data_IF_160761392252
#
_entry.id   IF_160761392252
#
_cell.length_a   1.000
_cell.length_b   1.000
_cell.length_c   1.000
_cell.angle_alpha   90.00
_cell.angle_beta   90.00
_cell.angle_gamma   90.00
#
_symmetry.space_group_name_H-M   'P 1'
#
loop_
_entity.id
_entity.type
_entity.pdbx_description
1 polymer ?
#
# COMPACT_ATOMS: atom_id res chain seq x y z
N UNK A 1 -3.36 14.04 24.71
CA UNK A 1 -3.34 12.64 25.57
C UNK A 1 -4.81 11.78 24.53
N UNK A 2 -5.76 12.60 23.68
CA UNK A 2 -6.51 11.35 23.11
C UNK A 2 -6.52 10.47 22.38
N UNK A 3 -5.58 9.57 21.93
CA UNK A 3 -5.18 8.76 21.30
C UNK A 3 -5.89 7.29 21.80
N UNK A 4 -5.05 7.17 23.02
CA UNK A 4 -5.37 6.16 23.70
C UNK A 4 -6.64 5.58 24.33
N UNK A 5 -7.47 6.60 23.98
CA UNK A 5 -9.12 5.90 24.45
C UNK A 5 -9.48 5.36 22.99
N UNK A 6 -9.26 6.35 21.92
CA UNK A 6 -10.17 5.71 20.63
C UNK A 6 -9.50 4.13 20.52
N UNK A 7 -8.19 3.71 20.25
CA UNK A 7 -7.28 2.62 20.11
C UNK A 7 -8.42 1.78 21.40
N UNK A 8 -8.18 2.01 22.75
CA UNK A 8 -9.27 0.53 23.58
C UNK A 8 -10.77 0.41 22.90
N UNK A 9 -11.17 1.76 22.68
CA UNK A 9 -12.38 1.12 21.86
C UNK A 9 -12.42 0.46 20.79
N UNK A 10 -11.93 0.90 19.91
CA UNK A 10 -11.42 -0.04 18.31
C UNK A 10 -11.16 -1.63 18.84
N UNK A 11 -10.42 -1.89 19.79
CA UNK A 11 -9.76 -3.08 20.11
C UNK A 11 -10.99 -3.91 20.66
N UNK A 12 -11.54 -2.88 21.63
CA UNK A 12 -13.26 -3.96 22.22
C UNK A 12 -13.71 -4.36 21.33
N UNK A 13 -14.12 -3.06 20.17
CA UNK A 13 -15.16 -3.22 19.30
C UNK A 13 -15.07 -5.17 18.22
N UNK A 14 -13.44 -4.76 17.68
CA UNK A 14 -13.06 -5.99 16.69
C UNK A 14 -12.74 -7.47 17.72
N UNK A 15 -12.72 -6.71 19.26
CA UNK A 15 -12.66 -8.66 19.67
C UNK A 15 -13.81 -9.19 20.30
N UNK A 16 -15.15 -8.07 20.58
CA UNK A 16 -16.18 -8.64 20.22
C UNK A 16 -16.62 -9.07 18.36
N UNK A 17 -16.36 -8.65 17.48
CA UNK A 17 -16.91 -9.17 16.11
C UNK A 17 -15.74 -10.58 15.81
N UNK A 18 -14.78 -11.35 16.79
CA UNK A 18 -14.19 -11.77 16.91
C UNK A 18 -12.87 -11.61 15.62
N UNK A 19 -12.61 -10.24 15.36
CA UNK A 19 -11.74 -10.02 14.47
C UNK A 19 -10.31 -9.66 14.63
N UNK A 20 -9.62 -10.55 15.42
CA UNK A 20 -8.51 -11.24 16.43
C UNK A 20 -7.10 -10.80 15.19
N UNK A 21 -7.31 -11.25 14.38
CA UNK A 21 -6.13 -11.40 13.19
C UNK A 21 -5.86 -9.79 12.81
N UNK A 22 -6.83 -9.23 12.42
CA UNK A 22 -7.40 -7.78 11.69
C UNK A 22 -7.06 -6.95 12.89
N UNK A 23 -7.29 -6.92 14.11
CA UNK A 23 -6.54 -6.49 15.31
C UNK A 23 -5.33 -6.35 15.27
N UNK A 24 -4.31 -7.62 14.40
CA UNK A 24 -3.41 -7.59 15.23
C UNK A 24 -2.62 -7.01 13.85
N UNK A 25 -3.31 -6.75 12.44
CA UNK A 25 -3.03 -6.50 11.41
C UNK A 25 -2.78 -4.92 11.78
N UNK A 26 -3.69 -4.60 12.03
CA UNK A 26 -4.03 -2.73 12.35
C UNK A 26 -2.56 -2.21 13.41
N UNK A 27 -2.55 -3.10 14.17
CA UNK A 27 -1.19 -2.63 15.17
C UNK A 27 -0.54 -2.36 14.27
N UNK A 28 0.50 -3.74 13.40
CA UNK A 28 1.35 -3.62 12.84
C UNK A 28 1.23 -2.87 11.54
N UNK A 29 0.30 -2.66 11.26
CA UNK A 29 0.67 -1.12 10.00
C UNK A 29 0.37 0.11 10.81
N UNK A 30 0.04 0.38 11.89
CA UNK A 30 0.51 1.83 12.86
C UNK A 30 1.93 1.75 13.36
N UNK A 31 2.21 0.33 13.22
CA UNK A 31 4.21 0.59 13.62
C UNK A 31 4.67 0.75 12.44
N UNK A 32 4.46 0.17 11.00
CA UNK A 32 4.84 0.24 10.23
C UNK A 32 5.27 1.82 9.67
N UNK A 33 3.92 2.43 9.93
CA UNK A 33 3.79 3.81 9.69
C UNK A 33 4.44 4.45 10.41
N UNK A 34 4.73 4.52 11.89
CA UNK A 34 5.50 4.95 12.88
C UNK A 34 7.35 5.25 12.29
N UNK A 35 7.54 3.81 12.03
CA UNK A 35 8.79 3.77 11.54
C UNK A 35 8.90 4.20 10.55
N UNK A 36 8.42 4.54 9.33
CA UNK A 36 8.27 5.21 8.23
C UNK A 36 8.46 6.87 8.09
N UNK A 37 7.78 7.31 9.10
CA UNK A 37 7.70 8.29 9.75
C UNK A 37 9.63 8.77 10.30
N UNK A 38 10.28 8.06 10.36
CA UNK A 38 11.39 7.62 11.21
C UNK A 38 12.56 8.40 10.01
N UNK A 39 12.06 6.90 9.13
CA UNK A 39 12.45 6.87 7.61
C UNK A 39 12.74 8.25 6.76
N UNK A 40 11.63 9.27 6.99
CA UNK A 40 11.05 9.98 6.54
C UNK A 40 11.98 11.37 6.66
N UNK A 41 12.20 11.33 8.50
CA UNK A 41 12.95 12.66 9.06
C UNK A 41 14.31 12.18 8.83
N UNK A 42 15.05 11.16 7.94
CA UNK A 42 16.49 11.18 7.67
C UNK A 42 16.05 11.35 6.06
N UNK A 43 15.25 11.84 5.37
CA UNK A 43 15.07 11.68 4.33
C UNK A 43 15.65 12.65 3.58
N UNK A 44 16.63 12.84 2.81
CA UNK A 44 17.57 14.16 2.08
C UNK A 44 17.20 14.10 0.71
N UNK A 45 16.40 15.57 0.35
CA UNK A 45 16.22 15.56 -1.18
C UNK A 45 17.58 15.40 -1.99
N UNK A 46 17.12 14.88 -2.97
CA UNK A 46 18.22 14.99 -4.58
C UNK A 46 17.43 14.91 -5.49
N UNK A 47 18.20 15.97 -6.37
CA UNK A 47 17.59 16.03 -7.93
C UNK A 47 18.22 15.47 -8.77
N UNK A 48 16.70 14.27 -9.25
CA UNK A 48 16.49 14.03 -9.69
C UNK A 48 16.80 13.85 -11.60
N UNK A 49 16.76 15.05 -11.75
CA UNK A 49 16.62 15.43 -13.02
C UNK A 49 15.41 15.79 -13.94
N UNK A 50 15.38 15.46 -15.08
CA UNK A 50 14.23 15.99 -15.90
C UNK A 50 13.57 14.85 -15.77
N UNK A 51 11.92 14.99 -16.24
CA UNK A 51 10.92 13.59 -16.59
C UNK A 51 11.78 13.00 -17.53
N UNK A 52 11.54 11.51 -17.11
CA UNK A 52 12.31 10.32 -17.82
C UNK A 52 11.51 9.71 -18.46
N UNK A 53 10.29 9.50 -17.83
CA UNK A 53 9.27 8.34 -18.51
C UNK A 53 7.50 9.21 -18.35
N UNK A 54 6.97 8.81 -18.89
CA UNK A 54 5.08 9.38 -18.90
C UNK A 54 4.43 7.84 -18.54
N UNK A 55 3.21 7.83 -18.07
CA UNK A 55 1.65 7.41 -18.17
C UNK A 55 0.89 7.99 -18.00
N UNK A 56 -0.32 7.61 -18.92
CA UNK A 56 -1.58 7.87 -18.85
C UNK A 56 -2.67 7.68 -18.11
N UNK A 57 -3.27 8.03 -16.84
CA UNK A 57 -4.53 7.81 -15.99
C UNK A 57 -5.71 8.93 -16.25
N UNK A 58 -6.55 8.36 -16.18
CA UNK A 58 -8.01 9.24 -16.48
C UNK A 58 -8.27 10.05 -17.86
N UNK A 59 -7.30 9.90 -18.87
CA UNK A 59 -7.32 11.11 -19.96
C UNK A 59 -6.28 12.04 -19.79
N UNK A 60 -5.14 12.30 -18.65
CA UNK A 60 -4.43 12.85 -18.11
C UNK A 60 -2.81 11.99 -18.76
N UNK A 61 -1.68 12.75 -19.20
CA UNK A 61 -0.33 12.35 -19.43
C UNK A 61 0.32 12.95 -18.26
N UNK A 62 0.97 12.17 -17.36
CA UNK A 62 1.93 12.27 -16.18
C UNK A 62 3.53 11.79 -16.34
N UNK A 63 4.14 13.25 -16.49
CA UNK A 63 5.73 12.93 -16.69
C UNK A 63 6.41 12.97 -15.26
N UNK A 64 7.27 11.89 -15.07
CA UNK A 64 7.96 11.21 -14.36
C UNK A 64 9.58 11.13 -14.39
N UNK A 65 10.55 11.76 -13.42
CA UNK A 65 11.77 11.46 -13.52
C UNK A 65 11.70 9.94 -12.73
N UNK A 66 13.41 8.88 -12.67
CA UNK A 66 13.59 7.92 -12.56
C UNK A 66 13.13 7.43 -11.00
N UNK A 67 13.20 8.75 -10.07
CA UNK A 67 12.72 8.64 -8.78
C UNK A 67 11.13 8.54 -8.81
N UNK A 68 10.55 9.34 -9.46
CA UNK A 68 9.34 9.10 -9.16
C UNK A 68 8.52 8.29 -10.08
N UNK A 69 9.05 7.61 -10.92
CA UNK A 69 8.68 6.06 -11.53
C UNK A 69 9.06 5.00 -10.25
N UNK A 70 10.22 5.15 -9.69
CA UNK A 70 10.48 3.90 -8.39
C UNK A 70 9.51 4.20 -7.68
N UNK A 71 9.16 5.97 -7.33
CA UNK A 71 8.09 5.97 -6.09
C UNK A 71 6.45 5.46 -6.60
N UNK A 72 6.43 5.27 -7.62
CA UNK A 72 5.05 4.63 -8.10
C UNK A 72 5.06 3.21 -8.27
N UNK A 73 6.12 2.80 -8.40
CA UNK A 73 6.41 0.76 -8.58
C UNK A 73 6.31 0.80 -6.95
N UNK A 74 7.12 1.55 -6.32
CA UNK A 74 6.93 1.22 -4.67
C UNK A 74 5.76 1.58 -4.09
N UNK A 75 4.73 2.55 -4.41
CA UNK A 75 3.24 2.82 -4.02
C UNK A 75 2.65 0.96 -4.19
N UNK A 76 2.75 0.69 -5.61
CA UNK A 76 1.91 -0.65 -5.87
C UNK A 76 2.34 -1.69 -4.76
N UNK A 77 3.82 -1.78 -4.92
CA UNK A 77 4.25 -3.15 -4.26
C UNK A 77 3.85 -3.33 -2.37
N UNK A 78 4.18 -2.00 -1.95
CA UNK A 78 3.90 -1.19 -0.55
C UNK A 78 2.26 -1.76 -0.47
N UNK A 79 1.36 -1.42 -1.65
CA UNK A 79 0.53 -1.71 -1.49
C UNK A 79 -0.43 -3.39 -1.17
N UNK A 80 0.51 -3.58 -2.63
CA UNK A 80 0.03 -5.19 -1.95
C UNK A 80 0.77 -5.93 -1.26
N UNK A 81 1.90 -5.32 -0.47
CA UNK A 81 2.02 -6.28 0.45
C UNK A 81 1.01 -5.81 1.41
N UNK A 82 0.53 -5.20 2.00
CA UNK A 82 -0.58 -4.44 2.83
C UNK A 82 -1.67 -5.12 2.75
N UNK A 83 -2.50 -5.23 1.12
CA UNK A 83 -3.65 -6.25 1.10
C UNK A 83 -3.15 -6.93 1.63
N UNK A 84 -1.92 -7.79 1.04
CA UNK A 84 -2.26 -9.24 1.16
C UNK A 84 -2.21 -9.82 2.39
N UNK A 85 -1.64 -8.46 3.99
CA UNK A 85 -1.76 -8.98 5.19
C UNK A 85 -2.97 -8.82 5.59
N UNK A 86 -3.54 -7.61 4.85
CA UNK A 86 -5.03 -7.57 5.19
C UNK A 86 -6.14 -8.53 4.72
N UNK A 87 -6.15 -8.80 3.61
CA UNK A 87 -6.73 -10.44 3.45
C UNK A 87 -6.53 -11.77 3.84
N UNK A 88 -5.82 -11.68 3.85
CA UNK A 88 -4.94 -13.20 5.23
C UNK A 88 -5.63 -12.59 6.58
N UNK A 89 -5.93 -11.18 7.13
CA UNK A 89 -6.03 -11.54 8.17
C UNK A 89 -7.73 -11.94 8.37
N UNK A 90 -8.12 -10.82 7.39
CA UNK A 90 -9.85 -11.03 7.19
C UNK A 90 -10.54 -12.17 7.17
N UNK A 91 -9.81 -13.33 6.33
CA UNK A 91 -9.88 -15.14 5.85
C UNK A 91 -9.39 -15.44 7.19
N UNK A 92 -8.56 -14.85 8.10
CA UNK A 92 -8.10 -15.80 9.11
C UNK A 92 -9.53 -15.82 10.28
N UNK A 93 -10.18 -14.36 10.58
CA UNK A 93 -11.43 -13.87 11.07
C UNK A 93 -12.56 -14.54 10.51
N UNK A 94 -12.73 -14.91 9.53
CA UNK A 94 -14.13 -15.19 8.97
C UNK A 94 -14.97 -14.24 8.28
N UNK A 95 -14.04 -13.31 8.76
CA UNK A 95 -14.62 -11.88 8.08
C UNK A 95 -15.46 -11.96 6.71
N UNK A 96 -15.78 -10.87 5.93
CA UNK A 96 -16.40 -11.04 4.31
C UNK A 96 -15.24 -10.00 3.84
N UNK A 97 -15.15 -10.72 2.29
CA UNK A 97 -13.88 -9.87 1.19
C UNK A 97 -14.44 -8.53 1.39
N UNK A 98 -14.07 -7.26 1.73
CA UNK A 98 -14.31 -5.83 1.76
C UNK A 98 -12.73 -4.86 2.20
N UNK A 99 -12.05 -5.18 0.91
CA UNK A 99 -10.87 -4.25 1.04
C UNK A 99 -11.11 -2.58 1.35
N UNK A 100 -11.68 -2.08 0.62
CA UNK A 100 -12.07 -0.39 0.76
C UNK A 100 -11.86 0.22 2.31
N UNK A 101 -12.85 -1.15 3.49
CA UNK A 101 -12.61 -0.66 4.61
C UNK A 101 -12.05 -0.95 5.71
N UNK A 102 -10.58 -1.10 5.13
CA UNK A 102 -9.51 -1.36 5.84
C UNK A 102 -8.44 -0.49 5.84
N UNK A 103 -7.99 0.34 7.01
CA UNK A 103 -7.49 1.24 7.39
C UNK A 103 -6.03 1.83 6.36
N UNK A 104 -5.43 0.75 5.66
CA UNK A 104 -3.79 0.52 4.87
C UNK A 104 -4.56 1.17 3.61
N UNK A 105 -5.99 0.68 3.33
CA UNK A 105 -6.15 1.41 2.09
C UNK A 105 -7.08 2.40 2.33
N UNK A 106 -7.46 2.83 3.51
CA UNK A 106 -8.50 4.16 3.38
C UNK A 106 -7.00 5.23 3.68
N UNK A 107 -6.30 4.77 4.67
CA UNK A 107 -5.26 6.00 4.33
C UNK A 107 -3.69 5.88 3.62
N UNK A 108 -3.50 4.71 2.77
CA UNK A 108 -2.69 4.76 1.20
C UNK A 108 -1.53 5.32 1.20
N UNK A 109 -0.87 5.86 2.63
CA UNK A 109 0.10 7.08 2.43
C UNK A 109 1.61 6.11 3.21
N UNK A 110 1.43 4.48 3.64
CA UNK A 110 2.65 3.57 4.21
C UNK A 110 3.58 3.99 2.93
N UNK A 111 4.60 4.64 3.20
CA UNK A 111 5.79 4.27 1.89
C UNK A 111 6.47 5.67 1.20
N UNK A 112 5.08 6.77 1.51
CA UNK A 112 5.00 8.14 0.54
C UNK A 112 6.42 8.71 1.31
N UNK A 113 7.02 9.36 0.61
CA UNK A 113 8.35 10.09 0.86
C UNK A 113 8.27 11.35 -0.52
N UNK A 114 7.35 11.94 -0.70
CA UNK A 114 6.90 13.12 -1.58
C UNK A 114 7.92 13.52 -3.31
N UNK A 115 8.35 14.50 -2.97
CA UNK A 115 8.46 15.57 -4.36
C UNK A 115 8.28 15.52 -5.69
N UNK A 116 8.13 14.16 -6.38
CA UNK A 116 8.37 14.10 -7.74
C UNK A 116 6.67 13.54 -8.02
N UNK A 117 6.28 13.38 -7.05
CA UNK A 117 4.40 12.16 -7.20
C UNK A 117 3.69 12.75 -6.52
N UNK A 118 2.57 13.62 -6.75
CA UNK A 118 0.90 13.93 -5.90
C UNK A 118 0.76 12.96 -4.61
N UNK A 119 0.59 13.36 -3.90
CA UNK A 119 0.05 12.27 -3.11
C UNK A 119 -0.97 11.14 -3.34
N UNK A 120 -1.98 12.18 -4.20
CA UNK A 120 -3.32 11.82 -4.64
C UNK A 120 -2.63 10.49 -5.88
N UNK A 121 -1.89 10.23 -6.56
CA UNK A 121 -1.06 9.32 -7.37
C UNK A 121 -0.75 8.43 -6.96
N UNK A 122 0.44 8.87 -5.83
CA UNK A 122 0.99 7.57 -4.72
C UNK A 122 -0.52 7.00 -4.26
N UNK A 123 -1.59 7.19 -3.61
CA UNK A 123 -2.24 6.91 -2.93
C UNK A 123 -2.96 5.79 -3.97
N UNK A 124 -3.68 6.38 -5.07
CA UNK A 124 -4.30 5.93 -6.23
C UNK A 124 -3.51 4.46 -6.46
N UNK A 125 -2.23 4.47 -6.85
CA UNK A 125 -1.31 3.23 -7.02
C UNK A 125 -1.04 2.30 -5.86
N UNK A 126 -1.02 3.09 -5.04
CA UNK A 126 -0.86 2.09 -3.26
C UNK A 126 -2.17 1.17 -3.32
N UNK A 127 -3.51 1.97 -3.75
CA UNK A 127 -4.94 1.21 -3.28
C UNK A 127 -5.01 0.21 -4.78
N UNK A 128 -4.29 0.50 -5.93
CA UNK A 128 -4.42 -0.53 -6.97
C UNK A 128 -3.37 -1.92 -6.36
N UNK A 129 -2.34 -1.60 -5.81
CA UNK A 129 -1.65 -2.58 -5.63
C UNK A 129 -2.58 -3.39 -4.05
N UNK A 130 -3.27 -2.64 -3.44
CA UNK A 130 -3.96 -3.35 -2.11
C UNK A 130 -4.89 -3.88 -2.64
N UNK A 131 -5.47 -3.62 -3.52
CA UNK A 131 -7.01 -4.21 -3.99
C UNK A 131 -6.79 -5.53 -3.99
N UNK A 132 -5.17 -5.74 -5.02
CA UNK A 132 -4.78 -7.32 -6.07
C UNK A 132 -4.35 -7.96 -4.63
N UNK A 133 -3.42 -7.55 -3.95
CA UNK A 133 -3.22 -8.11 -2.41
C UNK A 133 -3.96 -8.69 -1.92
N UNK A 134 -4.85 -7.79 -1.17
CA UNK A 134 -6.13 -8.44 -0.57
C UNK A 134 -6.72 -9.37 -1.38
N UNK A 135 -6.91 -9.33 -2.49
CA UNK A 135 -7.49 -10.64 -2.91
C UNK A 135 -6.84 -11.89 -3.42
N UNK A 136 -5.37 -12.31 -3.40
CA UNK A 136 -4.32 -12.84 -3.26
C UNK A 136 -4.33 -13.29 -1.75
N UNK A 137 -4.03 -12.81 -0.68
CA UNK A 137 -4.44 -13.37 0.63
C UNK A 137 -5.66 -13.55 1.13
N UNK A 138 -6.73 -13.06 0.54
CA UNK A 138 -8.05 -13.50 1.20
C UNK A 138 -8.46 -15.21 0.49
N UNK A 139 -7.86 -14.83 -0.48
CA UNK A 139 -8.31 -16.14 -0.99
C UNK A 139 -7.32 -17.24 -1.11
N UNK A 140 -6.04 -17.00 -0.35
CA UNK A 140 -4.35 -17.83 -0.50
C UNK A 140 -4.27 -18.22 -1.80
N UNK A 141 -4.12 -17.17 -2.82
CA UNK A 141 -3.19 -17.37 -4.30
C UNK A 141 -2.18 -16.48 -4.30
N UNK A 142 -1.68 -16.45 -5.63
CA UNK A 142 -0.24 -15.97 -5.65
C UNK A 142 -0.70 -15.43 -7.48
N UNK A 143 -2.15 -15.08 -7.39
CA UNK A 143 -2.73 -14.37 -8.84
C UNK A 143 -1.93 -13.17 -9.44
N UNK A 144 -2.08 -12.46 -8.75
CA UNK A 144 -1.33 -10.67 -9.07
C UNK A 144 0.38 -10.57 -8.82
N UNK A 145 0.85 -11.56 -7.36
CA UNK A 145 2.21 -11.32 -6.82
C UNK A 145 2.58 -12.61 -6.78
N UNK A 146 3.72 -12.86 -6.11
CA UNK A 146 4.77 -13.50 -5.48
C UNK A 146 4.81 -13.18 -3.91
N UNK A 147 5.42 -14.26 -3.44
CA UNK A 147 6.37 -14.17 -2.15
C UNK A 147 8.02 -14.32 -2.32
N UNK A 148 9.02 -13.29 -2.01
CA UNK A 148 9.79 -14.02 -1.77
C UNK A 148 11.18 -13.03 -1.36
N UNK A 149 11.95 -13.93 -0.63
CA UNK A 149 12.95 -13.02 0.02
C UNK A 149 12.41 -12.15 1.39
N UNK A 150 10.76 -13.55 2.19
CA UNK A 150 10.50 -12.36 2.92
C UNK A 150 9.05 -11.68 2.83
N UNK A 151 9.34 -11.01 1.27
CA UNK A 151 8.26 -9.87 1.16
C UNK A 151 7.51 -10.33 0.36
N UNK A 152 6.02 -9.77 0.26
CA UNK A 152 4.89 -10.11 -1.26
C UNK A 152 5.25 -8.76 -2.29
N UNK A 153 5.31 -9.01 -3.34
CA UNK A 153 5.15 -8.27 -4.23
C UNK A 153 4.38 -8.66 -5.32
N UNK A 154 4.22 -7.19 -6.06
CA UNK A 154 3.22 -7.40 -7.19
C UNK A 154 3.92 -8.41 -9.07
N UNK A 155 3.94 -9.00 -9.42
CA UNK A 155 4.51 -9.45 -10.64
C UNK A 155 4.76 -8.47 -11.48
N UNK A 156 5.90 -8.42 -12.22
CA UNK A 156 6.04 -7.34 -13.26
C UNK A 156 4.86 -7.21 -14.60
N UNK A 157 4.64 -8.31 -15.15
CA UNK A 157 3.36 -7.83 -16.12
C UNK A 157 2.37 -7.31 -15.90
N UNK A 158 2.35 -7.31 -14.54
CA UNK A 158 0.71 -7.09 -13.23
C UNK A 158 1.32 -5.76 -13.00
N UNK A 159 2.08 -5.11 -12.61
CA UNK A 159 2.69 -3.85 -12.54
C UNK A 159 2.75 -3.01 -13.94
N UNK A 160 3.39 -3.71 -15.11
CA UNK A 160 2.85 -2.98 -16.51
C UNK A 160 1.37 -2.59 -16.52
N UNK A 161 1.09 -3.57 -16.39
CA UNK A 161 -0.34 -3.10 -17.01
C UNK A 161 -1.17 -2.03 -16.11
N UNK A 162 -0.75 -2.46 -14.87
CA UNK A 162 -1.20 -1.16 -13.97
C UNK A 162 -1.06 0.75 -13.90
N UNK A 163 0.87 0.36 -14.26
CA UNK A 163 1.16 1.60 -14.29
C UNK A 163 1.51 2.21 -15.41
N UNK A 164 1.23 1.23 -16.71
CA UNK A 164 2.11 1.55 -18.19
C UNK A 164 2.78 2.95 -18.13
N UNK A 165 3.75 2.43 -17.64
CA UNK A 165 5.11 3.42 -17.38
C UNK A 165 5.95 3.28 -18.94
N UNK A 166 6.29 4.59 -19.92
CA UNK A 166 6.59 4.28 -21.00
C UNK A 166 7.75 5.19 -20.58
N UNK A 167 8.95 4.90 -21.50
CA UNK A 167 10.25 5.78 -21.38
C UNK A 167 9.93 6.44 -22.83
N UNK A 168 10.65 8.00 -23.11
CA UNK A 168 10.81 8.46 -24.38
C UNK A 168 12.22 7.89 -24.66
#
# INVERSE_FOLDING_TARGET
MAATSWWRERERQLQNQRRQNYWRFHQNYYDRLRRDQIRLQSFNYYDYGAPTYYYDRGGSSFYLNQYGADLLTRAINDGYEEGYRAGLADRQDGWQFDPENNDAFQDASYGYDGYYVDVGEYQYYFREGFRRGYEDGYYGRYQYGAYSNGRYSILGDVLSLILDLRRY
#
